data_IF_024918338178
#
_entry.id   IF_024918338178
#
_cell.length_a   1.000
_cell.length_b   1.000
_cell.length_c   1.000
_cell.angle_alpha   90.00
_cell.angle_beta   90.00
_cell.angle_gamma   90.00
#
_symmetry.space_group_name_H-M   'P 1'
#
loop_
_entity.id
_entity.type
_entity.pdbx_description
1 polymer ?
#
# COMPACT_ATOMS: atom_id res chain seq x y z
N UNK A 1 -13.96 -1.01 -4.86
CA UNK A 1 -15.12 -2.15 -4.81
C UNK A 1 -14.77 -3.19 -5.28
N UNK A 2 -15.51 -4.55 -5.17
CA UNK A 2 -15.22 -6.00 -5.54
C UNK A 2 -15.67 -6.07 -7.03
N UNK A 3 -15.04 -6.67 -7.99
CA UNK A 3 -15.72 -7.04 -9.58
C UNK A 3 -14.94 -8.26 -9.92
N UNK A 4 -15.76 -8.92 -10.26
CA UNK A 4 -15.45 -10.55 -10.82
C UNK A 4 -14.26 -10.68 -11.73
N UNK A 5 -13.26 -9.79 -12.44
CA UNK A 5 -11.89 -10.12 -12.68
C UNK A 5 -11.36 -10.18 -11.33
N UNK A 6 -11.74 -9.36 -10.17
CA UNK A 6 -10.26 -9.63 -8.98
C UNK A 6 -10.79 -11.01 -8.24
N UNK A 7 -11.45 -11.37 -8.67
CA UNK A 7 -11.49 -13.00 -8.23
C UNK A 7 -10.64 -14.24 -7.94
N UNK A 8 -9.95 -14.58 -7.16
CA UNK A 8 -8.92 -15.56 -7.53
C UNK A 8 -9.58 -17.07 -6.91
N UNK A 9 -10.35 -16.98 -6.49
CA UNK A 9 -11.19 -18.52 -6.27
C UNK A 9 -12.21 -18.02 -6.33
N UNK A 10 -13.29 -18.43 -7.27
CA UNK A 10 -14.64 -18.21 -7.93
C UNK A 10 -15.17 -19.33 -6.80
N UNK A 11 -15.14 -19.97 -6.33
CA UNK A 11 -15.78 -20.98 -5.33
C UNK A 11 -16.41 -20.52 -4.42
N UNK A 12 -15.29 -19.38 -3.75
CA UNK A 12 -15.69 -18.45 -2.45
C UNK A 12 -15.56 -17.18 -2.80
N UNK A 13 -15.31 -16.52 -4.00
CA UNK A 13 -15.79 -15.30 -4.39
C UNK A 13 -14.63 -14.21 -3.39
N UNK A 14 -13.86 -14.63 -3.12
CA UNK A 14 -12.72 -13.78 -2.66
C UNK A 14 -11.57 -13.08 -3.68
N UNK A 15 -10.78 -12.23 -2.94
CA UNK A 15 -9.86 -11.28 -3.36
C UNK A 15 -9.04 -11.94 -4.00
N UNK A 16 -8.17 -11.97 -5.17
CA UNK A 16 -7.18 -12.89 -5.60
C UNK A 16 -6.04 -12.58 -4.41
N UNK A 17 -5.23 -13.33 -4.16
CA UNK A 17 -3.73 -12.72 -2.98
C UNK A 17 -3.22 -11.73 -4.44
N UNK A 18 -2.93 -11.90 -5.86
CA UNK A 18 -2.07 -10.42 -6.31
C UNK A 18 -2.84 -9.58 -5.89
N UNK A 19 -4.00 -9.47 -6.16
CA UNK A 19 -4.64 -8.03 -5.99
C UNK A 19 -4.27 -7.56 -4.45
N UNK A 20 -4.97 -7.93 -3.46
CA UNK A 20 -4.35 -8.13 -2.30
C UNK A 20 -3.14 -7.24 -2.04
N UNK A 21 -2.54 -7.70 -2.69
CA UNK A 21 -0.84 -7.11 -2.64
C UNK A 21 -0.56 -6.30 -3.46
N UNK A 22 -1.22 -6.13 -4.52
CA UNK A 22 -0.91 -4.61 -5.22
C UNK A 22 -1.33 -3.72 -5.02
N UNK A 23 -3.08 -3.52 -4.01
CA UNK A 23 -2.91 -2.75 -3.20
C UNK A 23 -2.45 -1.96 -2.18
N UNK A 24 -2.33 -3.38 -1.46
CA UNK A 24 -1.06 -3.15 -0.14
C UNK A 24 0.16 -2.30 -1.03
N UNK A 25 1.14 -2.36 -1.65
CA UNK A 25 1.69 -1.70 -1.97
C UNK A 25 1.71 -0.35 -2.81
N UNK A 26 0.48 -0.57 -3.87
CA UNK A 26 0.44 1.32 -3.54
C UNK A 26 -0.23 2.00 -2.59
N UNK A 27 -0.55 1.01 -1.93
CA UNK A 27 -0.84 2.13 -0.32
C UNK A 27 0.30 2.33 0.48
N UNK A 28 1.22 1.48 0.48
CA UNK A 28 2.63 1.77 0.95
C UNK A 28 3.43 2.83 0.26
N UNK A 29 3.15 2.66 -1.08
CA UNK A 29 4.15 3.49 -1.98
C UNK A 29 3.62 4.65 -1.65
N UNK A 30 2.38 5.42 -1.89
CA UNK A 30 1.69 6.64 -1.61
C UNK A 30 1.91 7.21 -0.07
N UNK A 31 1.72 6.15 0.93
CA UNK A 31 2.15 6.72 2.27
C UNK A 31 3.70 7.10 2.42
N UNK A 32 4.68 6.79 1.76
CA UNK A 32 6.21 7.04 1.70
C UNK A 32 6.05 8.27 0.81
N UNK A 33 5.03 8.64 0.33
CA UNK A 33 5.44 9.71 -0.80
C UNK A 33 5.34 10.59 0.10
N UNK A 34 3.09 10.18 0.90
CA UNK A 34 3.38 11.77 1.53
C UNK A 34 4.13 11.91 2.97
N UNK A 35 4.86 10.88 3.72
CA UNK A 35 5.86 11.18 4.42
C UNK A 35 6.89 11.92 4.10
N UNK A 36 7.52 11.59 2.60
CA UNK A 36 8.77 12.86 1.73
C UNK A 36 7.95 13.65 1.71
N UNK A 37 6.66 13.97 0.82
CA UNK A 37 6.08 15.59 0.69
C UNK A 37 6.59 16.30 2.15
N UNK A 38 5.89 15.58 3.03
CA UNK A 38 6.03 16.42 4.60
C UNK A 38 6.89 17.15 4.77
N UNK A 39 8.46 16.23 4.77
CA UNK A 39 9.66 16.35 4.77
C UNK A 39 10.27 17.45 3.67
N UNK A 40 9.81 17.46 2.71
CA UNK A 40 10.28 18.04 1.29
C UNK A 40 9.39 19.19 1.27
N UNK A 41 8.54 20.15 2.18
CA UNK A 41 7.02 21.03 2.41
C UNK A 41 7.94 22.09 1.31
N UNK A 42 9.28 22.58 1.58
CA UNK A 42 9.94 23.75 1.39
C UNK A 42 10.61 23.61 0.10
N UNK A 43 10.54 22.32 -0.69
CA UNK A 43 11.28 22.54 -1.63
C UNK A 43 9.90 22.91 -2.96
N UNK A 44 10.21 23.12 -4.31
CA UNK A 44 9.50 23.46 -5.55
C UNK A 44 8.92 22.25 -5.85
N UNK A 45 7.43 22.69 -6.28
CA UNK A 45 6.48 21.16 -6.40
C UNK A 45 7.17 20.30 -7.91
N UNK A 46 8.29 21.08 -8.65
CA UNK A 46 8.33 20.37 -9.48
C UNK A 46 9.79 19.39 -8.96
N UNK A 47 10.46 19.21 -8.14
CA UNK A 47 11.26 18.82 -7.22
C UNK A 47 11.06 17.58 -6.21
N UNK A 48 9.85 18.11 -5.74
CA UNK A 48 8.98 16.90 -5.35
C UNK A 48 8.45 15.85 -5.89
N UNK A 49 8.09 16.69 -7.20
CA UNK A 49 7.33 15.47 -8.70
C UNK A 49 8.27 14.36 -8.89
N UNK A 50 9.73 14.64 -8.97
CA UNK A 50 10.51 14.31 -9.66
C UNK A 50 11.03 12.96 -8.79
N UNK A 51 10.87 13.29 -7.23
CA UNK A 51 11.58 12.57 -6.13
C UNK A 51 10.53 11.51 -6.23
N UNK A 52 8.88 11.60 -6.55
CA UNK A 52 7.84 10.70 -6.56
C UNK A 52 8.15 9.74 -7.28
N UNK A 53 8.60 10.78 -8.50
CA UNK A 53 9.14 9.32 -10.10
C UNK A 53 9.99 8.42 -9.51
N UNK A 54 10.87 8.45 -8.62
CA UNK A 54 12.15 7.76 -7.98
C UNK A 54 11.35 6.76 -6.74
N UNK A 55 10.26 6.98 -6.38
CA UNK A 55 9.99 6.14 -5.31
C UNK A 55 9.30 4.60 -6.16
N UNK A 56 10.61 4.00 -5.61
CA UNK A 56 9.61 2.41 -6.13
C UNK A 56 10.25 1.28 -4.99
N UNK A 57 9.55 0.21 -5.08
CA UNK A 57 9.42 -0.72 -4.21
C UNK A 57 10.70 -1.58 -3.82
N UNK A 58 11.13 -1.90 -2.64
CA UNK A 58 12.50 -2.47 -2.85
C UNK A 58 12.02 -3.99 -2.37
N UNK A 59 11.18 -3.46 -0.95
CA UNK A 59 10.65 -5.26 -0.56
C UNK A 59 9.39 -5.11 -0.11
N UNK A 60 8.66 -6.22 0.00
CA UNK A 60 7.59 -5.99 0.92
C UNK A 60 7.35 -7.37 1.47
N UNK A 61 6.68 -7.39 2.12
CA UNK A 61 5.83 -8.65 3.34
C UNK A 61 4.34 -8.58 3.53
N UNK A 62 3.93 -9.40 3.00
CA UNK A 62 2.11 -9.07 3.28
C UNK A 62 1.83 -10.72 3.78
N UNK A 63 1.40 -10.62 4.91
CA UNK A 63 0.64 -11.27 5.75
C UNK A 63 -0.99 -11.38 5.37
N UNK A 64 -1.67 -12.27 4.92
CA UNK A 64 -2.67 -12.86 4.60
C UNK A 64 -3.30 -13.75 6.11
N UNK A 65 -4.48 -12.52 6.72
CA UNK A 65 -5.06 -13.40 7.49
C UNK A 65 -6.37 -13.96 7.57
N UNK A 66 -7.26 -13.30 6.77
CA UNK A 66 -8.59 -13.98 6.21
C UNK A 66 -9.33 -13.66 4.53
N UNK A 67 -9.78 -14.64 4.21
CA UNK A 67 -10.30 -14.40 2.96
C UNK A 67 -10.75 -12.95 2.81
N UNK A 68 -10.28 -12.63 1.38
CA UNK A 68 -10.68 -11.20 0.62
C UNK A 68 -12.05 -11.68 0.20
N UNK A 69 -12.95 -11.02 0.96
CA UNK A 69 -14.38 -11.02 1.20
C UNK A 69 -15.33 -9.84 1.41
N UNK A 70 -15.71 -9.41 0.52
CA UNK A 70 -17.04 -8.06 0.85
C UNK A 70 -16.85 -7.14 -0.29
N UNK A 71 -18.21 -6.15 -0.26
CA UNK A 71 -18.42 -5.44 -1.40
C UNK A 71 -17.16 -4.22 -1.91
N UNK A 72 -16.58 -3.75 -0.76
CA UNK A 72 -15.67 -3.17 -1.06
C UNK A 72 -14.40 -3.09 0.30
N UNK A 73 -13.11 -2.57 -0.25
CA UNK A 73 -12.46 -2.79 0.50
C UNK A 73 -11.05 -1.59 0.92
N UNK A 74 -10.55 -1.31 2.13
CA UNK A 74 -10.01 0.04 2.54
C UNK A 74 -8.45 -0.49 3.09
N UNK A 75 -7.42 0.61 2.00
CA UNK A 75 -6.26 0.13 2.70
C UNK A 75 -5.64 1.55 3.26
N UNK A 76 -4.88 0.97 4.36
CA UNK A 76 -4.41 2.57 5.09
C UNK A 76 -2.94 2.04 5.21
N UNK A 77 -2.52 3.43 4.86
CA UNK A 77 -0.63 2.88 5.57
C UNK A 77 -0.34 3.80 6.64
N UNK A 78 0.47 3.66 7.30
CA UNK A 78 1.04 3.87 8.20
C UNK A 78 2.64 4.20 8.29
N UNK A 79 3.28 5.60 8.21
CA UNK A 79 5.10 5.86 8.21
C UNK A 79 5.28 5.22 8.87
N UNK A 80 6.49 4.46 8.98
CA UNK A 80 7.11 3.65 10.31
C UNK A 80 8.17 4.51 10.15
N UNK A 81 8.94 4.94 9.06
CA UNK A 81 10.25 5.84 9.19
C UNK A 81 10.37 6.48 7.90
N UNK A 82 10.95 7.47 7.86
CA UNK A 82 11.53 8.30 6.74
C UNK A 82 12.38 8.36 6.72
N UNK A 83 13.75 8.06 5.90
CA UNK A 83 15.17 7.94 5.83
C UNK A 83 14.91 8.95 5.11
N UNK A 84 16.97 9.21 4.32
CA UNK A 84 17.11 9.71 3.27
C UNK A 84 16.59 9.48 1.85
N UNK A 85 16.84 8.40 2.04
CA UNK A 85 17.09 7.13 0.69
C UNK A 85 16.01 6.14 0.94
N UNK A 86 15.46 5.64 2.06
CA UNK A 86 14.62 4.98 2.11
C UNK A 86 13.65 4.84 3.21
N UNK A 87 11.77 4.68 2.83
CA UNK A 87 11.03 5.03 3.90
C UNK A 87 10.29 4.01 4.55
N UNK A 88 9.91 3.08 5.43
CA UNK A 88 9.64 1.90 5.79
C UNK A 88 8.00 2.54 6.31
N UNK A 89 6.95 1.54 5.91
CA UNK A 89 5.55 1.84 5.97
C UNK A 89 4.83 0.34 6.38
N UNK A 90 4.20 0.97 6.73
CA UNK A 90 3.10 -0.40 7.44
C UNK A 90 1.67 -0.41 7.05
N UNK A 91 1.09 -1.21 6.63
CA UNK A 91 -0.23 -1.26 5.89
C UNK A 91 -1.48 -2.27 6.04
N UNK A 92 -2.39 -1.72 5.81
CA UNK A 92 -3.35 -2.45 6.27
C UNK A 92 -4.42 -2.93 5.32
N UNK A 93 -5.25 -3.87 5.52
CA UNK A 93 -6.49 -4.20 4.04
C UNK A 93 -7.71 -4.84 5.19
N UNK A 94 -8.58 -3.82 5.19
CA UNK A 94 -9.93 -3.93 5.53
C UNK A 94 -11.02 -4.12 5.02
N UNK A 95 -12.00 -5.12 5.21
CA UNK A 95 -13.19 -5.30 4.00
C UNK A 95 -14.06 -4.43 4.75
N UNK A 96 -15.90 -4.36 4.29
CA UNK A 96 -16.47 -3.35 4.00
C UNK A 96 -17.45 -3.46 5.95
N UNK A 97 -17.48 -4.67 6.37
CA UNK A 97 -17.34 -4.84 7.91
C UNK A 97 -16.41 -4.83 8.45
N UNK A 98 -15.08 -4.09 8.38
CA UNK A 98 -14.48 -3.93 9.63
C UNK A 98 -13.46 -4.84 9.54
N UNK A 99 -13.61 -5.75 9.14
CA UNK A 99 -12.46 -7.27 9.61
C UNK A 99 -11.15 -6.99 8.49
N UNK A 100 -9.74 -7.33 9.38
CA UNK A 100 -8.73 -7.24 8.99
C UNK A 100 -8.45 -8.31 8.14
N UNK A 101 -8.02 -7.82 6.48
CA UNK A 101 -7.77 -9.40 6.12
C UNK A 101 -6.34 -9.42 5.81
N UNK A 102 -5.64 -8.54 5.48
CA UNK A 102 -4.36 -8.99 5.13
C UNK A 102 -3.55 -7.32 5.80
N UNK A 103 -1.95 -7.71 6.41
CA UNK A 103 -1.24 -6.36 6.71
C UNK A 103 -0.03 -7.07 5.89
N UNK A 104 0.48 -5.27 5.56
CA UNK A 104 2.11 -5.41 5.14
C UNK A 104 2.85 -4.93 5.65
N UNK A 105 4.30 -4.23 5.66
CA UNK A 105 5.33 -4.39 5.87
C UNK A 105 5.98 -3.62 4.49
N UNK A 106 6.27 -2.54 3.73
CA UNK A 106 7.22 -2.13 2.85
C UNK A 106 8.31 -1.26 3.27
N UNK A 107 9.65 -1.18 1.83
CA UNK A 107 10.43 -0.47 2.47
C UNK A 107 10.55 -0.29 0.60
N UNK A 108 10.57 1.57 0.59
CA UNK A 108 10.20 1.93 -0.63
C UNK A 108 11.46 2.83 -0.80
N UNK A 109 12.42 3.43 -2.14
CA UNK A 109 13.16 4.10 -2.33
C UNK A 109 12.58 5.64 -2.32
N UNK A 110 13.32 6.49 -1.51
CA UNK A 110 12.75 7.66 -1.82
C UNK A 110 13.83 8.65 -2.11
N UNK A 111 14.48 8.05 -2.57
CA UNK A 111 15.62 9.04 -3.42
C UNK A 111 16.32 9.11 -5.07
#
# INVERSE_FOLDING_TARGET
AMRPELVGNYMRGNLHGGVISSVIDVCGGLTAFLGLQKKLRDEPVDERLQRFARIGTIDMRVDYLRPGLGAWFEARGFLLRTGNKVAVTRMELHNDGGELIAIGTGAYTVA
#
